data_IF_091641849537
#
_entry.id   IF_091641849537
#
_cell.length_a   1.000
_cell.length_b   1.000
_cell.length_c   1.000
_cell.angle_alpha   90.00
_cell.angle_beta   90.00
_cell.angle_gamma   90.00
#
_symmetry.space_group_name_H-M   'P 1'
#
loop_
_entity.id
_entity.type
_entity.pdbx_description
1 polymer ?
#
# COMPACT_ATOMS: atom_id res chain seq x y z
N UNK A 1 -0.40 9.84 35.76
CA UNK A 1 -1.25 9.65 34.47
C UNK A 1 -0.74 10.21 33.02
N UNK A 2 0.23 9.21 32.29
CA UNK A 2 0.50 10.01 31.05
C UNK A 2 -0.47 9.83 30.36
N UNK A 3 -0.24 11.37 29.80
CA UNK A 3 -1.24 12.18 28.78
C UNK A 3 -0.95 12.40 27.57
N UNK A 4 -0.66 11.39 26.53
CA UNK A 4 -0.16 11.12 25.53
C UNK A 4 -1.69 10.05 24.96
N UNK A 5 -2.22 10.99 23.71
CA UNK A 5 -3.35 10.43 23.16
C UNK A 5 -2.59 9.31 22.17
N UNK A 6 -2.81 8.25 22.35
CA UNK A 6 -2.65 6.40 21.66
C UNK A 6 -2.82 6.98 20.17
N UNK A 7 -2.11 7.26 19.21
CA UNK A 7 -2.05 7.63 17.64
C UNK A 7 -2.90 6.68 16.80
N UNK A 8 -3.99 6.79 16.58
CA UNK A 8 -5.35 6.07 15.74
C UNK A 8 -4.93 6.29 14.14
N UNK A 9 -5.34 4.87 13.83
CA UNK A 9 -5.26 4.66 12.36
C UNK A 9 -6.56 4.00 11.91
N UNK A 10 -6.50 3.79 10.39
CA UNK A 10 -7.36 3.19 9.84
C UNK A 10 -7.21 2.37 8.93
N UNK A 11 -7.66 1.23 8.23
CA UNK A 11 -6.70 0.48 7.29
C UNK A 11 -7.70 0.07 6.18
N UNK A 12 -7.62 0.65 4.97
CA UNK A 12 -8.75 0.15 3.87
C UNK A 12 -7.53 -0.90 2.94
N UNK A 13 -8.64 -1.69 2.46
CA UNK A 13 -7.96 -2.86 1.70
C UNK A 13 -7.36 -4.13 2.83
N UNK A 14 -8.09 -4.04 3.89
CA UNK A 14 -6.86 -4.65 5.25
C UNK A 14 -6.27 -5.56 4.97
N UNK A 15 -7.21 -6.86 3.51
CA UNK A 15 -6.78 -8.42 3.98
C UNK A 15 -7.05 -8.69 5.13
N UNK A 16 -6.13 -9.37 5.33
CA UNK A 16 -5.63 -10.32 6.72
C UNK A 16 -4.96 -9.05 7.56
N UNK A 17 -4.69 -7.76 7.86
CA UNK A 17 -4.28 -7.08 8.40
C UNK A 17 -2.76 -7.00 8.74
N UNK A 18 -2.02 -6.85 7.50
CA UNK A 18 -0.98 -6.63 7.36
C UNK A 18 -0.17 -5.34 7.68
N UNK A 19 -1.01 -4.02 7.55
CA UNK A 19 -0.50 -3.35 8.15
C UNK A 19 -0.95 -2.83 9.56
N UNK A 20 -2.25 -3.69 10.26
CA UNK A 20 -2.77 -3.46 11.16
C UNK A 20 -1.35 -4.02 12.30
N UNK A 21 -1.08 -5.34 12.02
CA UNK A 21 -0.01 -6.41 12.58
C UNK A 21 1.52 -4.93 12.97
N UNK A 22 1.62 -4.34 11.30
CA UNK A 22 3.05 -3.46 11.56
C UNK A 22 2.66 -1.87 12.48
N UNK A 23 1.33 -1.35 12.70
CA UNK A 23 1.34 -0.75 13.49
C UNK A 23 1.00 -0.86 14.65
N UNK A 24 0.29 -2.12 15.23
CA UNK A 24 0.40 -2.11 16.53
C UNK A 24 1.78 -2.64 17.34
N UNK A 25 2.82 -2.97 16.47
CA UNK A 25 4.05 -3.55 16.62
C UNK A 25 4.53 -1.95 17.03
N UNK A 26 4.10 -0.77 15.91
CA UNK A 26 4.80 0.58 16.66
C UNK A 26 3.94 1.03 17.18
N UNK A 27 2.98 0.61 17.94
CA UNK A 27 2.12 1.71 18.92
C UNK A 27 1.10 2.37 18.52
N UNK A 28 0.73 2.18 17.24
CA UNK A 28 -0.84 3.05 16.56
C UNK A 28 -1.35 1.84 16.70
N UNK A 29 -3.45 2.43 17.05
CA UNK A 29 -3.64 1.79 16.90
C UNK A 29 -4.90 1.81 16.14
N UNK A 30 -4.83 0.48 15.28
CA UNK A 30 -6.02 0.31 14.34
C UNK A 30 -7.90 0.37 14.75
N UNK A 31 -8.56 1.37 14.65
CA UNK A 31 -9.71 1.60 14.99
C UNK A 31 -10.82 1.15 14.17
N UNK A 32 -10.47 1.44 13.03
CA UNK A 32 -11.53 1.26 11.96
C UNK A 32 -10.35 0.00 10.93
N UNK A 33 -11.50 -0.80 10.22
CA UNK A 33 -10.95 -1.87 8.84
C UNK A 33 -11.69 -1.82 8.05
N UNK A 34 -11.68 -2.37 6.59
CA UNK A 34 -12.38 -2.93 5.72
C UNK A 34 -12.21 -3.37 4.95
N UNK A 35 -12.84 -4.11 4.02
CA UNK A 35 -12.35 -5.32 3.27
C UNK A 35 -13.59 -5.43 2.34
N UNK A 36 -13.53 -5.88 1.35
CA UNK A 36 -14.85 -6.29 0.61
C UNK A 36 -15.05 -8.42 0.45
N UNK A 37 -13.47 -8.42 0.31
CA UNK A 37 -13.61 -9.84 0.68
C UNK A 37 -13.75 -10.66 1.75
N UNK A 38 -15.13 -11.34 1.82
CA UNK A 38 -15.05 -12.05 3.39
C UNK A 38 -14.40 -13.26 3.69
N UNK A 39 -13.63 -13.62 3.26
CA UNK A 39 -12.74 -14.87 3.45
C UNK A 39 -11.52 -13.92 4.83
N UNK A 40 -10.98 -13.04 3.54
CA UNK A 40 -10.22 -12.15 4.34
C UNK A 40 -10.88 -11.48 5.68
N UNK A 41 -11.72 -10.86 5.65
CA UNK A 41 -12.97 -10.13 6.79
C UNK A 41 -13.17 -11.24 8.13
N UNK A 42 -12.89 -12.78 7.87
CA UNK A 42 -13.14 -13.89 8.34
C UNK A 42 -11.90 -14.43 9.25
N UNK A 43 -11.16 -14.40 8.31
CA UNK A 43 -9.29 -14.36 9.37
C UNK A 43 -8.73 -13.69 9.66
N UNK A 44 -9.02 -11.65 9.42
CA UNK A 44 -9.41 -10.55 10.04
C UNK A 44 -9.52 -10.66 11.30
N UNK A 45 -11.27 -11.30 11.54
CA UNK A 45 -11.93 -11.50 13.09
C UNK A 45 -11.42 -12.10 13.70
N UNK A 46 -10.86 -13.63 13.30
CA UNK A 46 -10.08 -14.52 14.39
C UNK A 46 -8.63 -13.78 14.75
N UNK A 47 -8.09 -13.60 13.90
CA UNK A 47 -6.77 -12.83 14.38
C UNK A 47 -7.19 -11.51 15.38
N UNK A 48 -8.32 -10.24 15.48
CA UNK A 48 -8.33 -8.91 15.77
C UNK A 48 -9.67 -9.29 16.48
N UNK A 49 -10.56 -10.14 16.85
CA UNK A 49 -11.31 -10.20 17.40
C UNK A 49 -12.91 -9.98 16.42
N UNK A 50 -14.22 -10.10 16.99
CA UNK A 50 -15.35 -9.60 16.25
C UNK A 50 -15.74 -7.91 16.21
N UNK A 51 -16.43 -7.93 14.89
CA UNK A 51 -16.90 -6.82 14.73
C UNK A 51 -15.30 -5.96 14.60
N UNK A 52 -14.32 -6.04 14.06
CA UNK A 52 -12.81 -5.48 14.16
C UNK A 52 -12.50 -4.85 12.51
N UNK A 53 -13.14 -5.71 11.64
CA UNK A 53 -13.40 -5.16 10.45
C UNK A 53 -15.21 -5.16 9.88
N UNK A 54 -14.68 -3.91 8.95
CA UNK A 54 -16.21 -3.62 7.97
C UNK A 54 -16.26 -4.72 6.51
N UNK A 55 -16.69 -5.94 6.61
CA UNK A 55 -17.18 -6.14 5.19
C UNK A 55 -17.91 -5.55 4.36
N UNK A 56 -17.53 -5.10 3.00
CA UNK A 56 -18.13 -4.47 2.37
C UNK A 56 -16.99 -3.59 1.21
N UNK A 57 -17.75 -3.15 0.17
CA UNK A 57 -17.53 -2.41 -0.84
C UNK A 57 -16.98 -1.23 -0.27
N UNK A 58 -16.21 -0.58 -0.35
CA UNK A 58 -15.65 0.84 0.33
C UNK A 58 -16.36 1.95 -0.45
N UNK A 59 -16.48 1.33 -2.01
CA UNK A 59 -16.99 2.43 -2.71
C UNK A 59 -18.62 3.02 -1.91
N UNK A 60 -19.32 1.83 -1.72
CA UNK A 60 -20.66 2.32 -1.15
C UNK A 60 -20.54 2.55 0.81
N UNK A 61 -19.51 2.70 1.10
CA UNK A 61 -19.40 2.85 2.37
C UNK A 61 -19.57 4.29 2.68
N UNK A 62 -20.13 5.09 3.45
CA UNK A 62 -20.51 6.22 3.81
C UNK A 62 -19.44 6.62 4.70
N UNK A 63 -18.75 7.96 4.38
CA UNK A 63 -17.49 8.50 4.88
C UNK A 63 -18.02 9.28 6.17
N UNK A 64 -19.06 9.31 6.49
CA UNK A 64 -19.69 9.83 8.14
C UNK A 64 -19.28 8.34 8.90
N UNK A 65 -19.22 7.09 8.39
CA UNK A 65 -18.96 6.15 9.34
C UNK A 65 -17.78 5.33 9.41
N UNK A 66 -16.99 6.23 8.47
CA UNK A 66 -15.69 5.86 8.68
C UNK A 66 -15.06 7.44 10.29
N UNK A 67 -14.43 6.87 11.19
CA UNK A 67 -14.03 7.85 12.32
C UNK A 67 -12.76 8.23 11.65
N UNK A 68 -12.46 9.93 12.32
CA UNK A 68 -11.67 10.45 12.78
C UNK A 68 -10.40 9.55 12.90
N UNK A 69 -9.32 9.75 12.38
CA UNK A 69 -7.61 9.32 12.39
C UNK A 69 -6.75 9.76 12.45
N UNK A 70 -5.57 9.41 12.95
CA UNK A 70 -4.50 10.10 12.23
C UNK A 70 -3.48 9.76 11.15
N UNK A 71 -3.63 8.47 10.97
CA UNK A 71 -2.72 7.47 9.45
C UNK A 71 -4.23 7.02 9.33
N UNK A 72 -4.14 7.10 7.70
CA UNK A 72 -4.76 6.09 6.72
C UNK A 72 -4.02 5.20 6.08
N UNK A 73 -3.94 4.11 5.90
CA UNK A 73 -3.37 2.97 5.63
C UNK A 73 -4.16 2.07 4.55
N UNK A 74 -3.14 1.64 3.18
CA UNK A 74 -4.21 1.08 2.45
C UNK A 74 -3.30 0.65 1.05
N UNK A 75 -3.25 -1.13 0.91
CA UNK A 75 -2.51 -1.80 -0.04
C UNK A 75 -3.56 -2.21 -1.27
N UNK A 76 -3.79 -1.06 -1.91
CA UNK A 76 -4.80 -0.30 -2.73
C UNK A 76 -4.80 -1.45 -4.01
N UNK A 77 -5.94 -1.67 -4.75
CA UNK A 77 -5.70 -2.51 -6.14
C UNK A 77 -5.36 -1.65 -6.99
N UNK A 78 -4.32 -2.26 -8.29
CA UNK A 78 -3.76 -1.78 -9.14
C UNK A 78 -4.78 -1.28 -10.45
N UNK A 79 -5.70 -0.35 -10.40
CA UNK A 79 -6.42 -0.66 -11.71
C UNK A 79 -5.93 0.47 -12.75
N UNK A 80 -5.94 0.44 -13.70
CA UNK A 80 -5.81 1.26 -14.76
C UNK A 80 -6.53 2.44 -14.90
N UNK A 81 -6.08 3.71 -15.16
CA UNK A 81 -6.95 4.89 -15.38
C UNK A 81 -7.15 5.78 -16.61
N UNK A 82 -8.18 6.13 -16.76
CA UNK A 82 -9.06 5.84 -17.85
C UNK A 82 -7.89 6.77 -18.90
N UNK A 83 -7.38 6.63 -19.95
CA UNK A 83 -6.79 7.54 -20.94
C UNK A 83 -7.86 8.63 -21.87
N UNK A 84 -9.20 8.20 -21.61
CA UNK A 84 -10.12 9.04 -21.89
C UNK A 84 -10.81 10.49 -21.34
N UNK A 85 -10.09 10.79 -20.52
CA UNK A 85 -10.08 12.31 -19.66
C UNK A 85 -10.40 13.17 -20.61
N UNK A 86 -11.27 13.36 -21.31
CA UNK A 86 -11.57 14.39 -22.31
C UNK A 86 -11.79 15.80 -21.49
N UNK A 87 -10.11 16.08 -21.28
CA UNK A 87 -10.14 17.88 -20.82
C UNK A 87 -10.76 18.83 -19.84
N UNK A 88 -10.83 17.77 -19.07
CA UNK A 88 -11.96 18.49 -17.50
C UNK A 88 -11.04 18.18 -16.15
N UNK A 89 -9.62 17.95 -16.01
CA UNK A 89 -8.94 18.05 -15.09
C UNK A 89 -8.35 16.74 -14.77
N UNK A 90 -7.79 16.72 -13.55
CA UNK A 90 -6.91 15.69 -13.00
C UNK A 90 -7.63 14.70 -12.21
N UNK A 91 -9.22 14.76 -11.47
CA UNK A 91 -9.84 14.02 -10.95
C UNK A 91 -10.74 13.23 -12.20
N UNK A 92 -10.97 13.23 -13.07
CA UNK A 92 -11.67 12.75 -14.38
C UNK A 92 -10.58 11.63 -14.57
N UNK A 93 -9.28 11.90 -14.63
CA UNK A 93 -8.71 10.47 -15.00
C UNK A 93 -8.70 9.48 -13.94
N UNK A 94 -8.95 9.70 -12.59
CA UNK A 94 -9.10 8.68 -11.85
C UNK A 94 -10.30 7.86 -11.42
N UNK A 95 -11.79 8.50 -12.04
CA UNK A 95 -13.06 8.82 -11.71
C UNK A 95 -13.76 7.50 -11.46
N UNK A 96 -14.62 7.28 -11.03
CA UNK A 96 -14.85 5.95 -10.69
C UNK A 96 -14.06 4.50 -10.07
N UNK A 97 -12.85 4.71 -9.92
CA UNK A 97 -11.99 3.94 -9.35
C UNK A 97 -11.65 4.17 -7.76
N UNK A 98 -11.08 2.88 -7.25
CA UNK A 98 -10.81 2.80 -6.06
C UNK A 98 -10.15 3.76 -5.52
N UNK A 99 -9.56 3.94 -6.07
CA UNK A 99 -7.86 5.55 -5.58
C UNK A 99 -9.34 6.27 -5.83
N UNK A 100 -9.77 6.92 -6.14
CA UNK A 100 -10.72 8.28 -5.83
C UNK A 100 -11.22 8.50 -4.97
N UNK A 101 -12.04 6.76 -3.91
CA UNK A 101 -11.85 6.89 -2.93
C UNK A 101 -11.34 6.84 -1.80
N UNK A 102 -10.47 6.74 -1.78
CA UNK A 102 -8.85 7.16 -1.37
C UNK A 102 -8.89 8.33 -0.93
N UNK A 103 -8.63 9.44 -2.26
CA UNK A 103 -8.60 10.46 -2.43
C UNK A 103 -9.95 11.15 -1.53
N UNK A 104 -10.85 10.80 -2.04
CA UNK A 104 -12.37 11.54 -1.10
C UNK A 104 -11.71 11.52 -0.15
N UNK A 105 -11.71 10.26 0.94
CA UNK A 105 -11.53 9.74 2.41
C UNK A 105 -10.23 10.49 2.65
N UNK A 106 -9.04 10.86 2.79
CA UNK A 106 -8.43 11.85 2.63
C UNK A 106 -8.78 13.19 2.91
N UNK A 107 -9.33 13.78 1.59
CA UNK A 107 -9.64 15.42 1.58
C UNK A 107 -11.00 15.52 2.82
N UNK A 108 -11.76 14.47 3.01
CA UNK A 108 -12.89 14.77 3.78
C UNK A 108 -12.01 14.46 5.22
N UNK A 109 -11.67 13.35 5.63
CA UNK A 109 -11.23 13.29 7.10
C UNK A 109 -10.06 14.04 7.37
N UNK A 110 -9.18 14.41 6.46
CA UNK A 110 -7.55 14.81 6.68
C UNK A 110 -6.84 14.50 7.28
N UNK A 111 -6.86 12.87 7.66
CA UNK A 111 -5.43 12.47 8.72
C UNK A 111 -4.33 13.41 8.89
N UNK A 112 -3.28 13.50 9.51
CA UNK A 112 -2.12 13.85 9.52
C UNK A 112 -1.44 12.94 8.49
N UNK A 113 -0.99 11.65 8.75
CA UNK A 113 -0.62 11.77 7.91
C UNK A 113 -1.39 9.91 6.96
N UNK A 114 -0.69 9.80 5.53
CA UNK A 114 -1.56 8.39 5.23
C UNK A 114 -0.25 7.40 4.53
N UNK A 115 0.11 6.00 4.41
CA UNK A 115 0.65 5.48 4.05
C UNK A 115 0.02 4.28 2.78
N UNK A 116 0.47 4.76 2.10
CA UNK A 116 -0.32 3.91 0.57
C UNK A 116 0.92 2.48 0.57
N UNK A 117 0.36 1.66 -0.21
CA UNK A 117 1.03 0.72 -0.52
C UNK A 117 0.94 -0.17 -2.58
N UNK A 118 1.56 -0.25 -3.03
CA UNK A 118 1.25 -1.07 -4.81
C UNK A 118 2.41 -1.54 -4.81
N UNK A 119 2.59 -2.36 -6.11
CA UNK A 119 3.30 -3.17 -6.82
C UNK A 119 4.08 -2.12 -7.50
N UNK A 120 5.61 -2.35 -7.74
CA UNK A 120 6.60 -1.35 -8.04
C UNK A 120 6.02 -1.20 -9.73
N UNK A 121 5.47 -1.97 -10.51
CA UNK A 121 5.04 -1.59 -11.68
C UNK A 121 4.07 -0.54 -12.18
N UNK A 122 3.81 0.09 -10.81
CA UNK A 122 3.39 1.46 -11.20
C UNK A 122 3.60 2.81 -11.27
N UNK A 123 5.36 2.25 -11.02
CA UNK A 123 6.09 3.44 -12.04
C UNK A 123 6.08 3.46 -13.47
N UNK A 124 5.96 2.11 -14.03
CA UNK A 124 6.31 2.15 -15.43
C UNK A 124 4.83 2.03 -16.32
N UNK A 125 3.85 1.72 -15.54
CA UNK A 125 2.49 1.85 -16.57
C UNK A 125 2.10 2.66 -17.25
N UNK A 126 1.91 2.63 -18.68
CA UNK A 126 1.78 3.85 -19.37
C UNK A 126 2.69 4.86 -19.08
N UNK A 127 4.05 4.77 -19.10
CA UNK A 127 5.49 5.36 -19.69
C UNK A 127 5.43 5.99 -18.12
N UNK A 128 4.78 5.56 -16.90
CA UNK A 128 4.42 6.42 -15.73
C UNK A 128 3.58 7.09 -15.72
N UNK A 129 2.60 7.57 -16.60
CA UNK A 129 1.45 8.41 -16.29
C UNK A 129 1.14 7.62 -14.99
N UNK A 130 0.25 6.71 -14.93
CA UNK A 130 -0.73 6.11 -13.80
C UNK A 130 -0.29 6.86 -12.53
N UNK A 131 1.80 6.56 -12.74
CA UNK A 131 1.95 7.33 -11.17
C UNK A 131 1.83 8.51 -10.86
N UNK A 132 1.86 9.56 -12.26
CA UNK A 132 1.99 10.87 -12.19
C UNK A 132 0.46 11.75 -11.89
N UNK A 133 -0.79 10.75 -12.28
CA UNK A 133 -2.38 11.05 -11.85
C UNK A 133 -2.25 11.26 -10.17
N UNK A 134 -1.51 9.45 -9.76
CA UNK A 134 -1.60 9.50 -8.07
C UNK A 134 -0.83 10.38 -7.75
N UNK A 135 0.25 10.88 -7.74
CA UNK A 135 1.12 11.55 -7.03
C UNK A 135 0.43 13.39 -7.25
N UNK A 136 0.12 13.74 -8.25
CA UNK A 136 -0.64 14.95 -8.48
C UNK A 136 -1.87 14.97 -7.93
N UNK A 137 -2.51 13.92 -8.15
CA UNK A 137 -3.82 13.87 -6.96
C UNK A 137 -3.93 14.35 -5.68
N UNK A 138 -3.08 13.54 -4.94
CA UNK A 138 -2.29 13.02 -3.85
C UNK A 138 -1.95 15.02 -2.88
N UNK A 139 -0.99 15.25 -4.00
CA UNK A 139 -0.24 16.35 -3.55
C UNK A 139 -0.87 17.40 -3.60
N UNK A 140 -1.91 17.56 -4.60
CA UNK A 140 -2.88 18.71 -4.73
C UNK A 140 -3.59 19.09 -3.35
N UNK A 141 -3.99 18.03 -2.34
CA UNK A 141 -4.33 18.00 -0.86
C UNK A 141 -4.00 18.65 -0.45
N UNK A 142 -2.57 19.19 -0.10
CA UNK A 142 -1.79 19.77 0.91
C UNK A 142 -0.85 18.84 1.96
N UNK A 143 -0.15 17.84 0.73
CA UNK A 143 0.37 16.59 1.44
C UNK A 143 1.64 16.77 1.06
N UNK A 144 2.49 16.77 1.67
CA UNK A 144 4.22 16.41 1.06
C UNK A 144 3.80 14.85 0.94
N UNK A 145 4.20 14.60 -0.10
CA UNK A 145 4.41 12.96 -0.74
C UNK A 145 5.64 12.88 -0.70
N UNK A 146 6.26 11.66 -0.21
CA UNK A 146 7.48 11.01 -0.21
C UNK A 146 6.88 9.50 -1.00
N UNK A 147 8.18 8.88 -1.62
CA UNK A 147 7.69 7.24 -2.05
C UNK A 147 9.18 6.50 -1.83
N UNK A 148 8.56 5.38 -1.96
CA UNK A 148 10.47 4.51 -1.95
C UNK A 148 9.76 3.18 -2.10
N UNK A 149 10.64 2.58 -2.99
CA UNK A 149 10.95 1.14 -3.25
C UNK A 149 11.52 0.25 -1.96
N UNK A 150 10.51 -0.52 -1.73
CA UNK A 150 11.25 -1.40 -0.17
C UNK A 150 10.91 -2.50 -0.74
N UNK A 151 12.19 -3.36 -0.17
CA UNK A 151 11.87 -4.84 -0.52
C UNK A 151 11.97 -5.72 0.86
N UNK A 152 11.07 -6.84 1.48
CA UNK A 152 11.31 -7.75 2.40
C UNK A 152 12.63 -8.22 2.64
N UNK A 153 13.24 -8.20 1.48
CA UNK A 153 15.00 -9.00 1.44
C UNK A 153 15.57 -7.81 1.73
N UNK A 154 15.32 -6.15 2.26
CA UNK A 154 16.55 -5.51 2.67
C UNK A 154 16.15 -5.83 4.50
N UNK A 155 15.20 -6.26 4.82
CA UNK A 155 15.06 -6.96 5.98
C UNK A 155 15.13 -7.95 6.47
N UNK A 156 16.25 -8.58 5.95
CA UNK A 156 16.20 -9.70 6.17
C UNK A 156 15.42 -11.29 5.84
N UNK A 157 14.39 -10.54 4.92
CA UNK A 157 13.23 -11.89 4.67
C UNK A 157 13.56 -12.20 3.71
N UNK A 158 13.42 -13.76 3.69
CA UNK A 158 14.22 -14.15 2.02
C UNK A 158 13.33 -13.79 0.83
N UNK A 159 12.47 -13.29 1.03
CA UNK A 159 11.58 -13.29 -0.07
C UNK A 159 12.21 -11.63 -1.16
N UNK A 160 11.91 -12.12 -2.48
CA UNK A 160 11.81 -10.90 -3.24
C UNK A 160 10.38 -10.57 -4.03
N UNK A 161 10.39 -9.48 -3.54
CA UNK A 161 9.08 -8.58 -2.82
C UNK A 161 9.19 -7.23 -3.02
N UNK A 162 10.00 -6.67 -4.18
CA UNK A 162 9.51 -4.83 -4.07
C UNK A 162 8.28 -4.48 -4.22
N UNK A 163 8.13 -3.79 -3.51
CA UNK A 163 6.73 -2.45 -3.45
C UNK A 163 7.23 -1.23 -3.23
N UNK A 164 6.60 -0.52 -3.85
CA UNK A 164 6.04 0.86 -3.59
C UNK A 164 5.51 1.30 -2.32
N UNK A 165 6.28 2.15 -1.51
CA UNK A 165 5.30 2.67 -0.11
C UNK A 165 5.38 4.70 -0.73
N UNK A 166 3.88 4.82 -0.83
CA UNK A 166 3.50 6.29 -0.76
C UNK A 166 3.14 7.08 0.62
N UNK A 167 4.01 8.02 1.08
CA UNK A 167 4.10 8.87 2.46
C UNK A 167 3.34 9.26 2.38
N UNK A 168 2.07 9.57 2.76
CA UNK A 168 1.40 11.19 2.50
C UNK A 168 1.51 11.96 4.17
N UNK A 169 2.14 13.25 4.42
CA UNK A 169 2.65 14.18 5.44
C UNK A 169 1.88 15.53 5.33
N UNK A 170 0.43 15.68 6.19
CA UNK A 170 -0.43 16.87 5.83
C UNK A 170 0.50 18.25 6.35
N UNK A 171 0.81 18.93 5.16
CA UNK A 171 1.34 20.59 5.20
C UNK A 171 -0.07 21.33 5.81
N UNK A 172 0.20 21.86 7.12
CA UNK A 172 -0.16 23.51 7.19
C UNK A 172 0.42 24.54 6.08
N UNK A 173 -1.19 24.90 5.86
CA UNK A 173 -1.15 26.47 4.84
C UNK A 173 0.67 27.08 4.46
N UNK A 174 1.38 27.31 6.01
CA UNK A 174 2.40 27.58 5.60
C UNK A 174 3.63 26.94 5.68
N UNK A 175 3.33 25.85 4.80
CA UNK A 175 4.80 24.93 4.25
C UNK A 175 5.98 25.24 4.47
N UNK A 176 7.01 25.73 6.00
CA UNK A 176 8.21 26.08 6.06
C UNK A 176 9.59 25.11 5.38
N UNK A 177 10.39 24.98 4.25
CA UNK A 177 11.20 24.03 4.09
C UNK A 177 11.90 23.97 5.37
N UNK A 178 11.88 24.69 6.34
CA UNK A 178 12.89 24.40 7.09
C UNK A 178 12.49 22.94 8.53
N UNK A 179 11.05 22.75 8.12
CA UNK A 179 10.44 21.22 8.88
C UNK A 179 10.51 20.41 8.12
N UNK A 180 10.64 20.50 6.32
CA UNK A 180 10.65 19.29 5.55
C UNK A 180 11.45 18.05 6.31
N UNK A 181 12.10 17.99 6.81
CA UNK A 181 12.86 16.91 7.48
C UNK A 181 11.75 15.81 8.32
N UNK A 182 10.95 16.64 9.12
CA UNK A 182 10.18 16.27 10.03
C UNK A 182 8.95 15.74 8.80
N UNK A 183 9.30 15.97 8.18
CA UNK A 183 7.62 15.15 7.01
C UNK A 183 8.11 13.99 6.09
N UNK A 184 9.82 13.23 6.07
CA UNK A 184 10.21 12.69 5.59
C UNK A 184 10.41 11.22 6.35
N UNK A 185 10.19 10.30 6.02
CA UNK A 185 10.09 9.09 6.91
C UNK A 185 10.97 7.93 6.52
N UNK A 186 11.10 8.40 4.56
CA UNK A 186 12.00 7.20 4.02
C UNK A 186 13.56 7.60 4.05
N UNK A 187 14.46 8.56 4.50
CA UNK A 187 15.32 9.26 4.19
C UNK A 187 15.93 9.07 5.13
N UNK A 188 16.80 8.57 5.58
CA UNK A 188 17.90 8.79 7.02
C UNK A 188 18.77 9.96 6.65
N UNK A 189 19.60 9.84 7.63
CA UNK A 189 20.79 10.93 7.69
C UNK A 189 22.04 10.57 6.94
N UNK A 190 22.65 9.58 6.43
CA UNK A 190 22.64 9.31 5.59
C UNK A 190 23.08 9.68 3.80
N UNK A 191 21.66 9.07 3.71
CA UNK A 191 21.07 9.45 2.61
C UNK A 191 20.77 10.79 2.19
N UNK A 192 20.21 11.43 3.24
CA UNK A 192 20.11 13.02 3.44
C UNK A 192 21.47 13.70 2.45
N UNK A 193 22.59 13.40 3.57
CA UNK A 193 24.12 14.08 3.35
C UNK A 193 24.19 13.64 1.40
N UNK A 194 23.91 11.94 1.31
CA UNK A 194 24.26 12.22 0.12
C UNK A 194 23.19 12.88 -1.46
N UNK A 195 22.25 12.80 -0.70
CA UNK A 195 21.34 13.70 -1.79
C UNK A 195 22.09 14.87 -1.79
N UNK A 196 23.13 15.79 -1.22
CA UNK A 196 22.90 17.04 -0.88
C UNK A 196 22.21 17.87 -1.23
N UNK A 197 20.83 17.44 -0.42
CA UNK A 197 19.62 18.65 -1.02
C UNK A 197 19.52 19.70 -0.24
N UNK A 198 19.50 20.94 -0.87
CA UNK A 198 19.00 21.93 -0.14
C UNK A 198 17.30 22.29 0.39
N UNK A 199 17.18 21.70 1.55
CA UNK A 199 16.25 21.91 2.00
C UNK A 199 15.63 23.01 2.69
N UNK A 200 16.25 23.92 2.66
CA UNK A 200 15.55 25.46 2.89
C UNK A 200 15.12 26.15 1.59
N UNK A 201 16.10 25.16 0.49
CA UNK A 201 15.67 25.68 -1.10
C UNK A 201 14.65 24.65 -2.50
N UNK A 202 14.12 23.79 -1.32
CA UNK A 202 14.02 22.23 -2.21
C UNK A 202 13.21 22.86 -3.41
N UNK A 203 12.31 23.92 -3.60
CA UNK A 203 11.62 24.22 -4.43
C UNK A 203 11.92 24.33 -5.88
N UNK A 204 13.77 24.51 -5.63
CA UNK A 204 14.36 24.74 -6.99
C UNK A 204 14.68 23.58 -7.71
N UNK A 205 14.65 22.41 -6.95
CA UNK A 205 14.64 20.83 -7.60
C UNK A 205 13.22 20.71 -8.19
N UNK A 206 12.15 21.03 -7.70
CA UNK A 206 10.69 20.17 -8.09
C UNK A 206 10.68 20.71 -9.50
N UNK A 207 9.93 19.88 -10.21
CA UNK A 207 9.78 19.95 -11.53
C UNK A 207 8.16 19.54 -11.54
N UNK A 208 7.09 20.19 -12.58
CA UNK A 208 5.85 19.93 -12.54
C UNK A 208 5.97 18.01 -12.99
N UNK A 209 4.80 18.00 -12.01
CA UNK A 209 4.44 16.19 -12.27
C UNK A 209 4.19 15.80 -13.55
N UNK A 210 3.27 16.42 -14.16
CA UNK A 210 2.74 16.41 -15.69
C UNK A 210 3.95 16.08 -16.78
N UNK A 211 4.56 17.05 -16.80
CA UNK A 211 5.86 17.66 -17.43
C UNK A 211 7.27 16.74 -17.86
N UNK A 212 7.17 16.04 -16.29
CA UNK A 212 8.44 15.81 -15.69
C UNK A 212 8.45 14.17 -16.69
N UNK A 213 9.93 13.62 -17.40
CA UNK A 213 10.31 12.10 -18.10
C UNK A 213 9.82 11.75 -16.50
N UNK A 214 9.17 10.82 -16.09
CA UNK A 214 9.66 9.43 -14.76
C UNK A 214 10.91 9.08 -15.19
N UNK A 215 12.11 9.12 -14.81
CA UNK A 215 12.95 8.13 -14.49
C UNK A 215 12.55 7.17 -13.39
N UNK A 216 12.07 6.15 -13.06
CA UNK A 216 11.66 5.29 -12.27
C UNK A 216 12.16 5.16 -11.35
N UNK A 217 12.76 6.06 -10.43
CA UNK A 217 13.81 6.30 -9.36
C UNK A 217 13.02 5.72 -8.41
N UNK A 218 14.29 4.94 -7.50
CA UNK A 218 13.06 4.18 -6.24
C UNK A 218 12.65 5.23 -5.58
N UNK A 219 13.23 6.30 -5.08
CA UNK A 219 12.47 7.30 -4.11
C UNK A 219 12.38 8.63 -4.49
N UNK A 220 11.30 9.63 -4.20
CA UNK A 220 11.29 10.66 -4.31
C UNK A 220 10.18 11.63 -3.63
N UNK A 221 10.00 12.74 -4.21
CA UNK A 221 9.26 13.55 -3.03
C UNK A 221 8.05 14.10 -3.78
N UNK A 222 6.86 14.91 -3.73
CA UNK A 222 6.18 15.65 -5.04
C UNK A 222 5.11 16.53 -3.39
N UNK A 223 5.45 17.60 -4.01
CA UNK A 223 3.93 18.94 -3.24
C UNK A 223 3.92 19.91 -4.24
N UNK A 224 2.47 20.20 -3.94
CA UNK A 224 1.99 21.32 -5.17
C UNK A 224 2.60 20.85 -6.05
N UNK A 225 1.84 19.79 -7.28
CA UNK A 225 1.90 19.69 -8.65
C UNK A 225 2.87 19.47 -8.93
N UNK A 226 4.39 19.64 -8.08
CA UNK A 226 5.81 19.37 -8.75
C UNK A 226 6.27 18.26 -7.67
N UNK A 227 7.07 17.64 -8.22
CA UNK A 227 7.91 16.44 -7.62
C UNK A 227 9.49 16.58 -8.37
N UNK A 228 10.78 15.79 -7.25
CA UNK A 228 11.87 15.62 -7.45
C UNK A 228 12.21 13.76 -7.09
N UNK A 229 12.87 13.52 -8.30
CA UNK A 229 13.40 11.87 -7.69
C UNK A 229 14.79 11.85 -7.90
N UNK A 230 14.96 10.78 -7.67
CA UNK A 230 16.19 10.40 -7.53
C UNK A 230 16.98 8.87 -6.88
N UNK A 231 17.80 8.32 -7.37
CA UNK A 231 18.06 7.09 -7.64
C UNK A 231 18.99 7.00 -5.75
N UNK A 232 18.74 6.52 -4.75
CA UNK A 232 19.32 6.15 -3.60
C UNK A 232 19.89 5.14 -3.24
N UNK A 233 21.03 5.40 -2.67
CA UNK A 233 21.87 4.21 -2.23
C UNK A 233 20.60 2.71 -1.66
N UNK A 234 21.26 1.38 -1.40
CA UNK A 234 21.14 0.75 -1.37
C UNK A 234 20.72 1.08 0.49
N UNK A 235 19.47 0.62 1.19
CA UNK A 235 18.31 0.70 2.28
C UNK A 235 19.62 0.61 3.38
N UNK A 236 19.55 1.93 4.28
CA UNK A 236 20.92 1.83 5.30
C UNK A 236 20.67 0.32 6.57
N UNK A 237 19.69 0.11 6.96
CA UNK A 237 19.30 -1.07 8.04
C UNK A 237 18.99 -2.04 6.93
N UNK A 238 19.89 -2.80 6.05
CA UNK A 238 20.37 -3.99 6.04
C UNK A 238 20.39 -5.13 6.95
N UNK A 239 19.16 -5.68 7.21
CA UNK A 239 19.44 -6.90 8.34
C UNK A 239 20.27 -8.10 7.47
N UNK A 240 21.12 -8.64 7.68
CA UNK A 240 21.89 -9.78 7.19
C UNK A 240 21.11 -10.72 6.65
N UNK A 241 20.93 -11.32 5.16
CA UNK A 241 20.58 -12.43 4.53
C UNK A 241 20.14 -13.03 4.76
N UNK A 242 18.27 -13.84 5.11
CA UNK A 242 18.63 -15.14 6.11
C UNK A 242 18.34 -15.93 4.87
N UNK A 243 18.43 -17.19 4.67
CA UNK A 243 18.55 -18.25 4.00
C UNK A 243 17.38 -19.32 4.37
N UNK A 244 16.45 -19.22 3.06
CA UNK A 244 15.05 -19.90 3.01
C UNK A 244 15.03 -20.90 4.21
N UNK A 245 16.30 -21.97 3.65
CA UNK A 245 16.04 -23.31 4.68
C UNK A 245 16.48 -22.88 6.08
N UNK A 246 17.06 -21.89 6.49
CA UNK A 246 17.23 -21.16 7.55
C UNK A 246 15.84 -21.16 8.24
N UNK A 247 14.45 -21.15 8.03
CA UNK A 247 13.65 -20.35 8.84
C UNK A 247 12.77 -21.54 7.86
N UNK A 248 12.52 -22.59 7.20
CA UNK A 248 11.84 -23.27 6.80
C UNK A 248 11.44 -24.09 8.51
N UNK A 249 10.61 -24.24 8.49
CA UNK A 249 10.07 -25.54 9.64
C UNK A 249 10.28 -26.36 9.39
N UNK A 250 10.75 -27.61 10.40
CA UNK A 250 10.81 -29.05 9.99
C UNK A 250 9.83 -29.77 9.18
N UNK A 251 9.79 -30.18 8.42
CA UNK A 251 8.44 -31.56 7.87
C UNK A 251 7.85 -31.82 8.78
N UNK A 252 8.75 -32.62 9.97
CA UNK A 252 7.97 -33.68 10.90
C UNK A 252 6.93 -32.24 12.30
N UNK A 253 7.71 -31.30 12.03
CA UNK A 253 6.60 -30.28 12.92
C UNK A 253 5.65 -29.85 12.42
N UNK A 254 5.31 -29.58 10.82
CA UNK A 254 3.94 -29.17 10.17
C UNK A 254 2.74 -29.85 10.64
N UNK A 255 1.96 -29.97 10.92
CA UNK A 255 0.93 -30.78 10.90
C UNK A 255 -0.15 -30.89 9.57
N UNK A 256 0.13 -32.33 9.72
CA UNK A 256 -0.85 -33.07 7.89
C UNK A 256 -1.50 -32.03 7.19
N UNK A 257 -2.24 -30.90 8.44
CA UNK A 257 -3.42 -30.18 7.54
C UNK A 257 -2.96 -29.12 6.87
N UNK A 258 -1.86 -28.90 7.27
CA UNK A 258 -1.06 -27.88 6.23
C UNK A 258 -0.17 -28.57 5.24
N UNK A 259 -0.13 -29.83 4.79
CA UNK A 259 0.33 -30.31 3.73
C UNK A 259 -0.44 -30.83 2.88
N UNK A 260 -0.30 -29.81 1.31
CA UNK A 260 -0.17 -29.82 -0.04
C UNK A 260 -0.56 -31.39 -0.46
N UNK A 261 -1.18 -32.17 0.43
CA UNK A 261 -1.67 -33.69 0.16
C UNK A 261 -3.00 -33.95 -0.67
N UNK A 262 -3.20 -35.20 -1.53
CA UNK A 262 -4.06 -34.61 -2.57
C UNK A 262 -5.57 -35.32 -0.72
N UNK A 263 -4.93 -35.62 0.10
CA UNK A 263 -6.00 -36.35 0.87
C UNK A 263 -6.58 -34.92 1.64
N UNK A 264 -5.46 -33.63 1.99
CA UNK A 264 -6.00 -32.61 2.58
C UNK A 264 -6.53 -31.63 1.45
N UNK A 265 -6.34 -32.01 0.07
CA UNK A 265 -6.91 -31.20 -0.73
C UNK A 265 -8.49 -32.12 -0.87
N UNK A 266 -8.61 -33.04 -1.28
CA UNK A 266 -9.78 -33.83 -1.03
C UNK A 266 -10.71 -33.43 0.45
N UNK A 267 -10.14 -33.15 1.65
CA UNK A 267 -10.92 -33.22 2.97
C UNK A 267 -11.30 -31.52 2.82
N UNK A 268 -10.41 -30.65 2.50
CA UNK A 268 -10.73 -29.13 2.20
C UNK A 268 -11.91 -28.63 1.18
N UNK A 269 -11.57 -28.97 -0.08
CA UNK A 269 -12.23 -28.84 -1.17
C UNK A 269 -13.90 -29.24 -1.16
N UNK A 270 -13.53 -30.88 -0.65
CA UNK A 270 -15.59 -31.40 -0.96
C UNK A 270 -16.20 -30.55 0.08
N UNK A 271 -15.98 -30.06 1.20
CA UNK A 271 -16.46 -29.66 2.53
C UNK A 271 -17.09 -28.19 1.73
N UNK A 272 -16.78 -27.95 0.95
CA UNK A 272 -16.71 -26.34 0.46
C UNK A 272 -17.77 -26.03 -0.83
N UNK A 273 -17.71 -27.29 -1.33
CA UNK A 273 -18.40 -27.89 -2.72
C UNK A 273 -19.20 -28.52 -2.86
N UNK A 274 -20.77 -28.64 -1.77
CA UNK A 274 -21.96 -29.35 -1.58
C UNK A 274 -22.40 -28.04 -2.17
N UNK A 275 -22.30 -27.68 -3.70
CA UNK A 275 -23.59 -27.62 -4.74
C UNK A 275 -23.30 -27.86 -5.60
N UNK A 276 -24.35 -28.59 -6.03
CA UNK A 276 -24.37 -29.77 -7.09
C UNK A 276 -24.69 -28.40 -8.46
N UNK A 277 -23.53 -29.05 -8.70
CA UNK A 277 -23.67 -28.36 -10.55
C UNK A 277 -23.80 -29.53 -11.08
N UNK A 278 -24.80 -29.36 -12.54
CA UNK A 278 -25.15 -30.62 -13.34
C UNK A 278 -23.88 -30.71 -14.15
N UNK A 279 -23.47 -32.30 -14.22
CA UNK A 279 -22.54 -32.76 -15.00
C UNK A 279 -22.08 -32.36 -16.20
N UNK A 280 -20.89 -31.49 -16.31
CA UNK A 280 -20.46 -30.91 -17.72
C UNK A 280 -20.14 -32.16 -18.45
N UNK A 281 -20.59 -32.23 -19.46
CA UNK A 281 -19.94 -33.54 -20.45
C UNK A 281 -18.97 -33.63 -20.46
N UNK A 282 -18.18 -34.89 -20.93
CA UNK A 282 -16.87 -35.00 -21.18
C UNK A 282 -16.25 -34.85 -22.05
N UNK A 283 -15.16 -34.08 -22.15
CA UNK A 283 -14.19 -34.01 -23.10
C UNK A 283 -12.27 -35.03 -22.44
N UNK A 284 -12.24 -35.99 -23.61
CA UNK A 284 -11.45 -37.05 -23.30
C UNK A 284 -9.82 -36.17 -23.35
N UNK A 285 -9.09 -35.70 -22.53
CA UNK A 285 -7.81 -35.82 -23.32
C UNK A 285 -6.83 -36.83 -23.60
N UNK A 286 -6.51 -36.33 -24.94
CA UNK A 286 -5.63 -37.43 -25.75
C UNK A 286 -4.42 -37.02 -25.30
N UNK A 287 -3.97 -38.02 -25.05
CA UNK A 287 -2.14 -38.20 -24.64
C UNK A 287 -1.50 -37.83 -25.79
N UNK A 288 -0.70 -37.32 -25.90
CA UNK A 288 0.56 -37.32 -27.05
C UNK A 288 1.94 -36.08 -26.47
N UNK A 289 2.71 -36.92 -25.59
CA UNK A 289 4.10 -36.44 -25.64
C UNK A 289 4.93 -37.53 -26.51
N UNK A 290 4.83 -36.71 -27.72
CA UNK A 290 6.09 -36.69 -28.77
C UNK A 290 7.01 -36.02 -29.37
#
# INVERSE_FOLDING_TARGET
MSRFKKQTAIELFAGIGGFRLGLEASGIQTIWANDINELCCQVYQSNFGQNSIVLGDIQSINLADIPDHDLLTAGFPCQPFSAAGKKLGIRDQFRGTLFEKIVEIIDTKKPHYFLLENVKRILTMEQGHHFKVILNALASLNYLIEWRIISPINFGIPQNRERIFIFGSRCKSDFNPINLEDHLIFLNQSETEYLNFDFENFEKYLYPILDSPIKNYPWGIAYQNKMYSQSLPSFPDIYPPTRLKNILQSESEVEPQFDFTITVFKAHVFQAWDVEYPPLGGVKASESFG
#
